data_IF_652914628160
#
_entry.id   IF_652914628160
#
_cell.length_a   1.000
_cell.length_b   1.000
_cell.length_c   1.000
_cell.angle_alpha   90.00
_cell.angle_beta   90.00
_cell.angle_gamma   90.00
#
_symmetry.space_group_name_H-M   'P 1'
#
loop_
_entity.id
_entity.type
_entity.pdbx_description
1 polymer ?
2 water ?
#
# COMPACT_ATOMS: atom_id res chain seq x y z
N UNK A 1 -10.06 12.83 -6.51
CA UNK A 1 -10.48 12.12 -5.27
C UNK A 1 -9.35 11.22 -4.80
N UNK A 2 -9.00 11.31 -3.52
CA UNK A 2 -8.01 10.43 -2.92
C UNK A 2 -8.46 8.98 -3.03
N UNK A 3 -7.57 8.12 -3.50
CA UNK A 3 -7.87 6.67 -3.65
C UNK A 3 -8.37 6.00 -2.35
N UNK A 4 -7.79 6.35 -1.22
CA UNK A 4 -8.26 5.81 0.08
C UNK A 4 -9.78 5.97 0.29
N UNK A 5 -10.34 7.02 -0.29
CA UNK A 5 -11.76 7.33 -0.16
C UNK A 5 -12.63 6.81 -1.32
N UNK A 6 -12.02 6.23 -2.34
CA UNK A 6 -12.80 5.75 -3.47
C UNK A 6 -13.81 4.68 -3.07
N UNK A 7 -15.04 4.84 -3.55
CA UNK A 7 -16.03 3.77 -3.44
C UNK A 7 -15.77 2.69 -4.51
N UNK A 8 -16.53 1.61 -4.49
CA UNK A 8 -16.45 0.64 -5.61
C UNK A 8 -16.80 1.29 -6.95
N UNK A 9 -17.84 2.12 -6.96
CA UNK A 9 -18.17 2.85 -8.16
C UNK A 9 -17.00 3.69 -8.68
N UNK A 10 -16.30 4.37 -7.76
CA UNK A 10 -15.08 5.13 -8.13
C UNK A 10 -14.03 4.21 -8.73
N UNK A 11 -13.85 3.06 -8.10
CA UNK A 11 -12.91 2.04 -8.62
C UNK A 11 -13.33 1.61 -10.02
N UNK A 12 -14.61 1.28 -10.23
CA UNK A 12 -15.07 0.88 -11.59
C UNK A 12 -14.85 1.99 -12.63
N UNK A 13 -15.04 3.25 -12.24
CA UNK A 13 -14.76 4.38 -13.16
C UNK A 13 -13.26 4.47 -13.53
N UNK A 14 -12.41 4.37 -12.51
CA UNK A 14 -10.96 4.26 -12.72
C UNK A 14 -10.64 3.08 -13.65
N UNK A 15 -11.24 1.91 -13.38
CA UNK A 15 -10.93 0.73 -14.17
C UNK A 15 -11.30 0.93 -15.65
N UNK A 16 -12.46 1.50 -15.91
CA UNK A 16 -12.89 1.75 -17.30
C UNK A 16 -11.94 2.71 -18.03
N UNK A 17 -11.47 3.71 -17.29
CA UNK A 17 -10.59 4.75 -17.84
C UNK A 17 -9.19 4.21 -18.12
N UNK A 18 -8.67 3.36 -17.23
CA UNK A 18 -7.23 2.99 -17.32
C UNK A 18 -7.01 1.57 -17.78
N UNK A 19 -8.06 0.75 -17.66
CA UNK A 19 -8.01 -0.63 -18.08
C UNK A 19 -9.08 -0.88 -19.09
N UNK A 20 -9.23 0.07 -20.00
CA UNK A 20 -10.30 0.05 -20.99
C UNK A 20 -10.20 -1.10 -21.96
N UNK A 21 -9.00 -1.65 -22.15
CA UNK A 21 -8.84 -2.81 -23.04
C UNK A 21 -9.09 -4.17 -22.34
N UNK A 22 -9.45 -4.14 -21.05
CA UNK A 22 -9.63 -5.35 -20.22
C UNK A 22 -10.98 -5.30 -19.52
N UNK A 23 -11.95 -4.70 -20.20
CA UNK A 23 -13.28 -4.53 -19.61
C UNK A 23 -13.93 -5.86 -19.24
N UNK A 24 -13.52 -6.95 -19.90
CA UNK A 24 -14.06 -8.30 -19.63
C UNK A 24 -13.99 -8.68 -18.15
N UNK A 25 -13.03 -8.10 -17.42
CA UNK A 25 -12.86 -8.41 -16.03
C UNK A 25 -13.54 -7.44 -15.09
N UNK A 26 -14.17 -6.40 -15.63
CA UNK A 26 -14.59 -5.29 -14.81
C UNK A 26 -15.56 -5.68 -13.71
N UNK A 27 -16.48 -6.61 -13.99
CA UNK A 27 -17.42 -7.06 -12.97
C UNK A 27 -16.80 -7.77 -11.78
N UNK A 28 -15.59 -8.33 -11.93
CA UNK A 28 -14.88 -8.93 -10.80
C UNK A 28 -14.65 -7.92 -9.68
N UNK A 29 -14.35 -6.67 -10.05
CA UNK A 29 -14.17 -5.60 -9.08
C UNK A 29 -15.42 -5.28 -8.28
N UNK A 30 -16.57 -5.35 -8.94
CA UNK A 30 -17.86 -5.16 -8.25
C UNK A 30 -18.20 -6.37 -7.39
N UNK A 31 -18.07 -7.56 -7.97
CA UNK A 31 -18.41 -8.82 -7.27
C UNK A 31 -17.53 -9.05 -6.04
N UNK A 32 -16.27 -8.62 -6.11
CA UNK A 32 -15.39 -8.73 -4.96
C UNK A 32 -15.36 -7.47 -4.10
N UNK A 33 -16.23 -6.52 -4.41
CA UNK A 33 -16.46 -5.35 -3.55
C UNK A 33 -15.15 -4.55 -3.30
N UNK A 34 -14.40 -4.31 -4.39
CA UNK A 34 -13.11 -3.62 -4.35
C UNK A 34 -13.28 -2.12 -4.25
N UNK A 35 -13.13 -1.61 -3.02
CA UNK A 35 -13.08 -0.17 -2.77
C UNK A 35 -11.65 0.34 -3.00
N UNK A 36 -11.48 1.65 -2.94
CA UNK A 36 -10.16 2.27 -3.02
C UNK A 36 -9.21 1.70 -1.99
N UNK A 37 -9.69 1.49 -0.78
CA UNK A 37 -8.82 0.97 0.24
C UNK A 37 -8.35 -0.44 -0.13
N UNK A 38 -9.25 -1.23 -0.70
CA UNK A 38 -8.87 -2.58 -1.13
C UNK A 38 -7.91 -2.54 -2.32
N UNK A 39 -8.14 -1.58 -3.21
CA UNK A 39 -7.30 -1.41 -4.39
C UNK A 39 -5.85 -1.14 -4.01
N UNK A 40 -5.64 -0.39 -2.93
CA UNK A 40 -4.29 -0.06 -2.48
C UNK A 40 -3.57 -1.23 -1.79
N UNK A 41 -4.30 -2.30 -1.49
CA UNK A 41 -3.78 -3.46 -0.74
C UNK A 41 -3.69 -4.75 -1.56
N UNK A 42 -4.51 -4.85 -2.61
CA UNK A 42 -4.54 -6.10 -3.38
C UNK A 42 -3.18 -6.42 -4.01
N UNK A 43 -2.96 -7.71 -4.25
CA UNK A 43 -1.71 -8.19 -4.83
C UNK A 43 -1.98 -8.85 -6.17
N UNK A 44 -0.91 -9.07 -6.93
CA UNK A 44 -1.00 -9.82 -8.16
C UNK A 44 -1.68 -11.16 -7.88
N UNK A 45 -1.30 -11.81 -6.79
CA UNK A 45 -1.97 -13.07 -6.39
C UNK A 45 -3.48 -12.95 -6.08
N UNK A 46 -3.93 -11.84 -5.47
CA UNK A 46 -5.40 -11.56 -5.29
C UNK A 46 -6.10 -11.57 -6.62
N UNK A 47 -5.49 -10.90 -7.61
CA UNK A 47 -6.06 -10.87 -8.96
C UNK A 47 -6.24 -12.28 -9.52
N UNK A 48 -5.21 -13.10 -9.38
CA UNK A 48 -5.31 -14.47 -9.86
C UNK A 48 -6.42 -15.26 -9.12
N UNK A 49 -6.58 -15.04 -7.81
CA UNK A 49 -7.73 -15.65 -7.06
C UNK A 49 -9.14 -15.15 -7.46
N UNK A 50 -9.24 -13.90 -7.87
CA UNK A 50 -10.48 -13.35 -8.42
C UNK A 50 -10.81 -13.96 -9.80
N UNK A 51 -9.82 -14.55 -10.45
CA UNK A 51 -10.06 -15.28 -11.71
C UNK A 51 -9.34 -14.71 -12.92
N UNK A 52 -8.42 -13.78 -12.70
CA UNK A 52 -7.65 -13.25 -13.81
C UNK A 52 -6.42 -14.16 -13.94
N UNK A 53 -6.63 -15.32 -14.55
CA UNK A 53 -5.59 -16.32 -14.69
C UNK A 53 -4.70 -16.09 -15.91
N UNK A 54 -5.19 -15.39 -16.93
CA UNK A 54 -4.35 -15.06 -18.08
C UNK A 54 -3.23 -14.12 -17.62
N UNK A 55 -2.00 -14.56 -17.79
CA UNK A 55 -0.85 -13.80 -17.30
C UNK A 55 -0.74 -12.39 -17.90
N UNK A 56 -0.82 -12.29 -19.23
CA UNK A 56 -0.65 -10.98 -19.84
C UNK A 56 -1.76 -10.03 -19.45
N UNK A 57 -3.00 -10.50 -19.38
CA UNK A 57 -4.11 -9.63 -18.91
C UNK A 57 -3.88 -9.20 -17.45
N UNK A 58 -3.53 -10.19 -16.61
CA UNK A 58 -3.33 -9.88 -15.19
C UNK A 58 -2.17 -8.88 -15.01
N UNK A 59 -1.07 -9.06 -15.76
CA UNK A 59 0.07 -8.12 -15.76
C UNK A 59 -0.37 -6.71 -16.08
N UNK A 60 -1.23 -6.59 -17.07
CA UNK A 60 -1.63 -5.26 -17.54
C UNK A 60 -2.47 -4.56 -16.49
N UNK A 61 -3.38 -5.30 -15.87
CA UNK A 61 -4.22 -4.72 -14.85
C UNK A 61 -3.39 -4.37 -13.64
N UNK A 62 -2.54 -5.31 -13.24
CA UNK A 62 -1.60 -5.05 -12.13
C UNK A 62 -0.79 -3.79 -12.31
N UNK A 63 -0.23 -3.59 -13.50
CA UNK A 63 0.56 -2.37 -13.73
C UNK A 63 -0.26 -1.10 -13.53
N UNK A 64 -1.53 -1.11 -13.93
CA UNK A 64 -2.40 0.07 -13.71
C UNK A 64 -2.63 0.33 -12.21
N UNK A 65 -2.75 -0.73 -11.45
CA UNK A 65 -2.92 -0.64 -10.00
C UNK A 65 -1.65 -0.04 -9.39
N UNK A 66 -0.50 -0.52 -9.84
CA UNK A 66 0.78 0.03 -9.32
C UNK A 66 0.93 1.51 -9.75
N UNK A 67 0.57 1.82 -11.00
CA UNK A 67 0.63 3.21 -11.46
C UNK A 67 -0.21 4.10 -10.53
N UNK A 68 -1.43 3.66 -10.21
CA UNK A 68 -2.27 4.43 -9.32
C UNK A 68 -1.63 4.55 -7.93
N UNK A 69 -1.07 3.46 -7.40
CA UNK A 69 -0.37 3.59 -6.12
C UNK A 69 0.78 4.58 -6.14
N UNK A 70 1.53 4.57 -7.24
CA UNK A 70 2.63 5.53 -7.38
C UNK A 70 2.11 6.96 -7.38
N UNK A 71 1.01 7.23 -8.11
CA UNK A 71 0.43 8.57 -8.09
C UNK A 71 0.07 8.98 -6.68
N UNK A 72 -0.58 8.08 -5.97
CA UNK A 72 -0.97 8.30 -4.59
C UNK A 72 0.25 8.58 -3.71
N UNK A 73 1.29 7.77 -3.85
CA UNK A 73 2.46 7.89 -3.01
C UNK A 73 3.26 9.19 -3.24
N UNK A 74 3.41 9.62 -4.49
CA UNK A 74 4.13 10.88 -4.75
C UNK A 74 3.41 12.06 -4.14
N UNK A 75 2.10 11.94 -4.00
CA UNK A 75 1.38 13.02 -3.35
C UNK A 75 1.80 13.14 -1.90
N UNK B 1 15.51 -7.91 -0.10
CA UNK B 1 14.29 -8.71 0.18
C UNK B 1 13.05 -7.83 -0.02
N UNK B 2 11.99 -8.38 -0.61
CA UNK B 2 10.72 -7.63 -0.74
C UNK B 2 10.14 -7.26 0.64
N UNK B 3 9.64 -6.02 0.79
CA UNK B 3 9.07 -5.57 2.07
C UNK B 3 7.97 -6.49 2.64
N UNK B 4 7.16 -7.06 1.77
CA UNK B 4 6.05 -7.90 2.22
C UNK B 4 6.56 -9.13 2.99
N UNK B 5 7.84 -9.44 2.83
CA UNK B 5 8.50 -10.55 3.55
C UNK B 5 9.25 -10.14 4.84
N UNK B 6 9.42 -8.85 5.06
CA UNK B 6 10.18 -8.35 6.23
C UNK B 6 9.51 -8.75 7.52
N UNK B 7 10.33 -9.23 8.44
CA UNK B 7 9.87 -9.58 9.78
C UNK B 7 9.92 -8.33 10.61
N UNK B 8 9.35 -8.41 11.79
CA UNK B 8 9.47 -7.29 12.73
C UNK B 8 10.95 -6.88 12.94
N UNK B 9 11.86 -7.84 13.10
CA UNK B 9 13.30 -7.52 13.24
C UNK B 9 13.81 -6.73 12.03
N UNK B 10 13.43 -7.16 10.82
CA UNK B 10 13.84 -6.46 9.60
C UNK B 10 13.35 -5.00 9.63
N UNK B 11 12.09 -4.80 10.03
CA UNK B 11 11.52 -3.43 10.12
C UNK B 11 12.27 -2.62 11.17
N UNK B 12 12.58 -3.25 12.31
CA UNK B 12 13.37 -2.53 13.37
C UNK B 12 14.73 -2.08 12.85
N UNK B 13 15.39 -2.95 12.07
CA UNK B 13 16.68 -2.62 11.43
C UNK B 13 16.49 -1.44 10.47
N UNK B 14 15.44 -1.53 9.67
CA UNK B 14 15.14 -0.47 8.70
C UNK B 14 14.90 0.85 9.41
N UNK B 15 14.16 0.76 10.52
CA UNK B 15 13.76 1.96 11.27
C UNK B 15 15.00 2.66 11.84
N UNK B 16 15.90 1.87 12.42
CA UNK B 16 17.15 2.41 12.99
C UNK B 16 17.94 3.14 11.93
N UNK B 17 17.94 2.55 10.74
CA UNK B 17 18.67 3.04 9.58
C UNK B 17 18.12 4.35 8.97
N UNK B 18 16.79 4.47 8.88
CA UNK B 18 16.17 5.63 8.20
C UNK B 18 15.55 6.67 9.15
N UNK B 19 15.31 6.28 10.39
CA UNK B 19 14.70 7.13 11.40
C UNK B 19 15.56 7.27 12.65
N UNK B 20 16.87 7.42 12.41
CA UNK B 20 17.89 7.44 13.47
C UNK B 20 17.77 8.56 14.49
N UNK B 21 17.12 9.67 14.11
CA UNK B 21 16.90 10.75 15.07
C UNK B 21 15.58 10.61 15.84
N UNK B 22 14.94 9.45 15.67
CA UNK B 22 13.66 9.18 16.30
C UNK B 22 13.63 7.78 16.92
N UNK B 23 14.76 7.35 17.48
CA UNK B 23 14.87 5.96 17.94
C UNK B 23 14.04 5.67 19.19
N UNK B 24 13.68 6.74 19.89
CA UNK B 24 12.65 6.75 20.92
C UNK B 24 11.46 5.81 20.56
N UNK B 25 11.00 5.89 19.29
CA UNK B 25 9.77 5.20 18.90
C UNK B 25 9.96 3.77 18.43
N UNK B 26 11.23 3.31 18.35
CA UNK B 26 11.50 1.93 17.86
C UNK B 26 10.70 0.88 18.64
N UNK B 27 10.58 1.07 19.95
CA UNK B 27 9.84 0.14 20.77
C UNK B 27 8.35 0.01 20.46
N UNK B 28 7.76 1.07 19.89
CA UNK B 28 6.36 1.03 19.52
C UNK B 28 6.18 0.12 18.32
N UNK B 29 7.13 0.15 17.40
CA UNK B 29 7.11 -0.72 16.23
C UNK B 29 7.19 -2.21 16.64
N UNK B 30 8.01 -2.52 17.63
CA UNK B 30 8.10 -3.93 18.12
C UNK B 30 6.81 -4.33 18.84
N UNK B 31 6.30 -3.44 19.70
CA UNK B 31 5.11 -3.74 20.49
C UNK B 31 3.88 -3.96 19.66
N UNK B 32 3.80 -3.21 18.57
CA UNK B 32 2.69 -3.36 17.65
C UNK B 32 2.92 -4.38 16.52
N UNK B 33 3.98 -5.19 16.63
CA UNK B 33 4.21 -6.26 15.65
C UNK B 33 4.25 -5.73 14.24
N UNK B 34 5.03 -4.67 14.02
CA UNK B 34 5.01 -4.07 12.69
C UNK B 34 5.93 -4.87 11.81
N UNK B 35 5.32 -5.75 11.03
CA UNK B 35 6.03 -6.49 9.99
C UNK B 35 6.16 -5.58 8.76
N UNK B 36 6.87 -6.04 7.72
CA UNK B 36 6.85 -5.32 6.43
C UNK B 36 5.46 -5.08 5.88
N UNK B 37 4.61 -6.11 5.92
CA UNK B 37 3.21 -5.94 5.50
C UNK B 37 2.52 -4.79 6.24
N UNK B 38 2.71 -4.79 7.55
CA UNK B 38 2.13 -3.79 8.42
C UNK B 38 2.74 -2.42 8.15
N UNK B 39 4.04 -2.39 7.87
CA UNK B 39 4.75 -1.13 7.66
C UNK B 39 4.13 -0.40 6.47
N UNK B 40 3.90 -1.12 5.38
CA UNK B 40 3.37 -0.49 4.18
C UNK B 40 1.95 0.08 4.34
N UNK B 41 1.21 -0.43 5.31
CA UNK B 41 -0.18 -0.01 5.56
C UNK B 41 -0.36 1.04 6.66
N UNK B 42 0.72 1.40 7.33
CA UNK B 42 0.61 2.41 8.38
C UNK B 42 0.12 3.75 7.81
N UNK B 43 -0.74 4.42 8.56
CA UNK B 43 -1.25 5.74 8.19
C UNK B 43 -0.82 6.75 9.24
N UNK B 44 -1.07 8.02 8.95
CA UNK B 44 -0.83 9.07 9.95
C UNK B 44 -1.56 8.72 11.26
N UNK B 45 -2.82 8.34 11.14
CA UNK B 45 -3.62 7.95 12.30
C UNK B 45 -3.14 6.67 13.00
N UNK B 46 -2.64 5.67 12.25
CA UNK B 46 -1.96 4.48 12.83
C UNK B 46 -0.86 4.91 13.76
N UNK B 47 0.02 5.76 13.25
CA UNK B 47 1.19 6.18 14.00
C UNK B 47 0.78 6.92 15.25
N UNK B 48 -0.24 7.75 15.10
CA UNK B 48 -0.81 8.46 16.25
C UNK B 48 -1.32 7.46 17.30
N UNK B 49 -2.13 6.49 16.89
CA UNK B 49 -2.62 5.45 17.82
C UNK B 49 -1.51 4.62 18.46
N UNK B 50 -0.44 4.34 17.70
CA UNK B 50 0.77 3.65 18.22
C UNK B 50 1.42 4.40 19.37
N UNK B 51 1.23 5.72 19.41
CA UNK B 51 1.75 6.56 20.49
C UNK B 51 2.74 7.62 20.04
N UNK B 52 2.85 7.82 18.72
CA UNK B 52 3.68 8.93 18.23
C UNK B 52 2.75 10.14 18.18
N UNK B 53 2.71 10.88 19.27
CA UNK B 53 1.69 11.93 19.36
C UNK B 53 2.18 13.31 18.94
N UNK B 54 3.49 13.46 18.74
CA UNK B 54 4.04 14.70 18.22
C UNK B 54 3.91 14.69 16.70
N UNK B 55 3.15 15.63 16.15
CA UNK B 55 2.91 15.62 14.71
C UNK B 55 4.14 15.78 13.82
N UNK B 56 5.15 16.54 14.27
CA UNK B 56 6.37 16.75 13.48
C UNK B 56 7.19 15.47 13.43
N UNK B 57 7.29 14.79 14.57
CA UNK B 57 7.90 13.44 14.60
C UNK B 57 7.18 12.46 13.65
N UNK B 58 5.84 12.45 13.70
CA UNK B 58 5.04 11.63 12.78
C UNK B 58 5.40 11.95 11.32
N UNK B 59 5.42 13.24 10.98
CA UNK B 59 5.80 13.67 9.62
C UNK B 59 7.13 13.09 9.16
N UNK B 60 8.12 13.10 10.05
CA UNK B 60 9.46 12.66 9.69
C UNK B 60 9.46 11.17 9.43
N UNK B 61 8.79 10.44 10.33
CA UNK B 61 8.68 8.99 10.18
C UNK B 61 7.87 8.64 8.94
N UNK B 62 6.71 9.29 8.80
CA UNK B 62 5.85 9.11 7.59
C UNK B 62 6.62 9.30 6.30
N UNK B 63 7.48 10.33 6.26
CA UNK B 63 8.31 10.62 5.09
C UNK B 63 9.11 9.40 4.73
N UNK B 64 9.72 8.76 5.71
CA UNK B 64 10.53 7.60 5.41
C UNK B 64 9.68 6.40 5.00
N UNK B 65 8.52 6.22 5.63
CA UNK B 65 7.61 5.13 5.23
C UNK B 65 7.19 5.29 3.76
N UNK B 66 6.82 6.52 3.39
CA UNK B 66 6.42 6.83 1.98
C UNK B 66 7.54 6.59 1.00
N UNK B 67 8.77 6.96 1.39
CA UNK B 67 9.91 6.69 0.51
C UNK B 67 10.10 5.20 0.28
N UNK B 68 9.92 4.41 1.33
CA UNK B 68 9.95 2.95 1.18
C UNK B 68 8.81 2.41 0.28
N UNK B 69 7.60 2.95 0.48
CA UNK B 69 6.48 2.60 -0.38
C UNK B 69 6.76 2.86 -1.82
N UNK B 70 7.42 3.98 -2.11
CA UNK B 70 7.78 4.34 -3.48
C UNK B 70 8.75 3.36 -4.10
N UNK B 71 9.81 3.04 -3.35
CA UNK B 71 10.79 2.03 -3.77
C UNK B 71 10.12 0.68 -4.06
N UNK B 72 9.21 0.27 -3.18
CA UNK B 72 8.49 -0.99 -3.32
C UNK B 72 7.55 -0.97 -4.53
N UNK B 73 6.83 0.13 -4.68
CA UNK B 73 5.91 0.25 -5.82
C UNK B 73 6.68 0.24 -7.14
N UNK B 74 7.80 0.95 -7.21
CA UNK B 74 8.60 0.88 -8.45
C UNK B 74 9.05 -0.55 -8.78
N UNK B 75 9.51 -1.23 -7.75
CA UNK B 75 10.28 -2.43 -7.94
C UNK B 75 10.24 -3.34 -6.72
#
# INVERSE_FOLDING_TARGET
>A
KAVYLWTVSDVLKWYRRHCGEYTQYEQLFAQHDITGRALLRITDSSLQRMGVTDNRDREAIWREIVKQRLKTDIMEIR
>B
KAVYLWTVSDVLKWYRRHCGEYTQYEQLFAQHDITGRALLRITDSSLQRMGVTDNRDREAIWREIVKQRLKTDIMEIR
#
